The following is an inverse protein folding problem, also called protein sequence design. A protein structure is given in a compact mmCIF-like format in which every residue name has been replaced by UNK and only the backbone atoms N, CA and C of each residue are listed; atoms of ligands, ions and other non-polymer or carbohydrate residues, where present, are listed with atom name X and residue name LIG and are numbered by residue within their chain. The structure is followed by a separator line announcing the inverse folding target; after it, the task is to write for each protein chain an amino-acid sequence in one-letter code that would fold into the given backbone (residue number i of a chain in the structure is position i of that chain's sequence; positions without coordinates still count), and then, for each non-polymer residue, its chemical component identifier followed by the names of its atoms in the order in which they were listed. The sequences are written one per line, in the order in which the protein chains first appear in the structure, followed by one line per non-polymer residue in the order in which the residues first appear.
data_IF_418989172087
#
_entry.id   IF_418989172087
#
_cell.length_a   1.000
_cell.length_b   1.000
_cell.length_c   1.000
_cell.angle_alpha   90.00
_cell.angle_beta   90.00
_cell.angle_gamma   90.00
#
_symmetry.space_group_name_H-M   'P 1'
#
loop_
_entity.id
_entity.type
_entity.pdbx_description
1 polymer ?
#
# COMPACT_ATOMS: atom_id res chain seq x y z
N UNK A 1 5.32 -23.95 29.89
CA UNK A 1 5.63 -22.95 28.65
C UNK A 1 6.75 -22.44 28.81
N UNK A 2 7.44 -22.04 27.94
CA UNK A 2 8.52 -20.73 28.52
C UNK A 2 7.74 -19.35 28.80
N UNK A 3 8.72 -18.97 29.54
CA UNK A 3 7.82 -17.79 30.34
C UNK A 3 8.89 -16.71 29.81
N UNK A 4 8.69 -15.42 29.07
CA UNK A 4 9.65 -14.36 29.08
C UNK A 4 10.07 -13.83 29.94
N UNK A 5 11.77 -14.07 30.51
CA UNK A 5 12.49 -13.42 31.55
C UNK A 5 12.45 -11.87 31.46
N UNK A 6 12.38 -11.32 30.44
CA UNK A 6 12.81 -9.84 30.44
C UNK A 6 11.79 -9.56 29.68
N UNK A 7 11.51 -8.48 29.52
CA UNK A 7 10.14 -7.75 28.54
C UNK A 7 11.20 -6.90 27.29
N UNK A 8 11.07 -6.87 25.99
CA UNK A 8 10.98 -6.70 25.05
C UNK A 8 11.29 -5.00 25.14
N UNK A 9 12.09 -5.29 24.73
CA UNK A 9 12.50 -3.04 24.21
C UNK A 9 11.27 -2.57 23.34
N UNK A 10 11.63 -1.24 23.68
CA UNK A 10 10.59 -0.37 22.87
C UNK A 10 10.44 -0.45 21.26
N UNK A 11 11.88 -0.03 20.92
CA UNK A 11 12.58 -0.12 19.68
C UNK A 11 12.81 -1.98 18.75
N UNK A 12 12.61 -2.72 19.59
CA UNK A 12 12.19 -4.10 19.05
C UNK A 12 10.72 -4.54 18.80
N UNK A 13 9.77 -3.85 19.91
CA UNK A 13 8.58 -4.02 19.49
C UNK A 13 8.08 -3.60 18.59
N UNK A 14 8.56 -2.26 17.86
CA UNK A 14 8.40 -1.34 17.06
C UNK A 14 8.45 -2.07 15.86
N UNK A 15 10.03 -2.47 15.83
CA UNK A 15 10.21 -3.16 14.74
C UNK A 15 9.69 -4.16 14.17
N UNK A 16 9.00 -5.26 15.30
CA UNK A 16 8.04 -6.47 14.64
C UNK A 16 6.88 -5.77 14.02
N UNK A 17 6.22 -4.81 15.04
CA UNK A 17 4.85 -3.96 14.30
C UNK A 17 4.97 -3.36 12.71
N UNK A 18 6.27 -2.87 12.83
CA UNK A 18 6.30 -2.53 11.19
C UNK A 18 6.31 -3.40 10.48
N UNK A 19 7.03 -4.57 10.50
CA UNK A 19 7.11 -5.39 9.94
C UNK A 19 5.70 -5.96 9.28
N UNK A 20 4.66 -5.84 10.14
CA UNK A 20 3.25 -6.35 9.57
C UNK A 20 2.18 -5.16 9.27
N UNK A 21 2.27 -3.89 9.45
CA UNK A 21 2.24 -2.98 8.93
C UNK A 21 2.50 -2.65 7.31
N UNK A 22 4.26 -3.22 6.97
CA UNK A 22 4.62 -3.17 5.68
C UNK A 22 3.85 -3.57 4.74
N UNK A 23 3.26 -4.84 5.18
CA UNK A 23 2.09 -6.23 4.05
C UNK A 23 0.82 -4.75 3.75
N UNK A 24 0.23 -4.02 4.51
CA UNK A 24 -0.90 -3.46 3.97
C UNK A 24 -0.06 -2.27 3.26
N UNK A 25 0.93 -1.71 3.58
CA UNK A 25 1.50 -0.19 2.35
C UNK A 25 1.42 -0.87 1.04
N UNK A 26 2.34 -2.26 1.04
CA UNK A 26 2.51 -2.81 -0.44
C UNK A 26 1.09 -3.35 -0.74
N UNK A 27 0.01 -3.81 -0.14
CA UNK A 27 -1.27 -3.72 -0.36
C UNK A 27 -1.92 -2.54 -1.50
N UNK A 28 -1.71 -1.54 -0.47
CA UNK A 28 -1.99 0.07 -1.16
C UNK A 28 -1.67 0.56 -2.40
N UNK A 29 -0.86 0.50 -2.28
CA UNK A 29 -0.03 0.76 -3.77
C UNK A 29 -0.11 -0.38 -4.82
N UNK A 30 -0.25 -1.57 -4.68
CA UNK A 30 -0.52 -2.08 -5.63
C UNK A 30 -2.33 -1.81 -6.03
N UNK A 31 -3.27 -1.96 -5.15
CA UNK A 31 -5.06 -1.17 -5.42
C UNK A 31 -4.84 0.05 -5.89
N UNK A 32 -4.33 1.02 -5.47
CA UNK A 32 -4.03 2.70 -6.30
C UNK A 32 -3.82 1.84 -7.96
N UNK A 33 -2.52 1.53 -7.79
CA UNK A 33 -2.18 1.39 -9.40
C UNK A 33 -3.55 0.27 -10.48
N UNK A 34 -3.64 -0.33 -9.51
CA UNK A 34 -4.83 -1.30 -9.83
C UNK A 34 -6.51 -0.85 -10.38
N UNK A 35 -6.94 0.07 -9.60
CA UNK A 35 -8.01 1.43 -10.13
C UNK A 35 -7.27 2.79 -10.57
N UNK A 36 -6.57 2.91 -10.68
CA UNK A 36 -5.96 3.86 -12.02
C UNK A 36 -6.04 2.46 -13.67
N UNK A 37 -5.68 1.75 -13.59
CA UNK A 37 -5.77 0.89 -14.51
C UNK A 37 -7.25 0.42 -15.26
N UNK A 38 -8.12 0.61 -14.11
CA UNK A 38 -9.53 0.24 -14.36
C UNK A 38 -10.39 1.60 -14.69
N UNK A 39 -9.88 2.44 -14.39
CA UNK A 39 -10.17 4.20 -14.01
C UNK A 39 -10.36 4.48 -15.79
N UNK A 40 -8.90 4.31 -16.34
CA UNK A 40 -8.81 4.23 -17.72
C UNK A 40 -9.23 3.72 -18.64
N UNK A 41 -9.66 2.74 -18.16
CA UNK A 41 -10.91 1.75 -19.35
C UNK A 41 -10.04 1.50 -20.78
N UNK A 42 -8.50 1.41 -20.58
CA UNK A 42 -7.33 1.57 -21.86
C UNK A 42 -6.97 0.12 -21.53
N UNK A 43 -7.18 -0.75 -20.56
CA UNK A 43 -6.29 -2.30 -20.35
C UNK A 43 -7.48 -3.06 -20.38
N UNK A 44 -6.95 -3.66 -21.70
CA UNK A 44 -7.62 -5.13 -22.36
C UNK A 44 -7.35 -6.07 -21.43
N UNK A 45 -6.96 -6.22 -20.51
CA UNK A 45 -6.75 -7.51 -19.42
C UNK A 45 -7.88 -7.67 -18.32
N UNK A 46 -8.18 -6.01 -17.55
CA UNK A 46 -9.02 -5.80 -16.34
C UNK A 46 -10.18 -5.16 -16.37
N UNK A 47 -10.91 -5.97 -16.98
CA UNK A 47 -12.03 -5.74 -17.27
C UNK A 47 -13.03 -5.89 -15.78
N UNK A 48 -13.87 -4.55 -15.19
CA UNK A 48 -14.40 -4.44 -14.39
C UNK A 48 -15.55 -4.48 -14.92
N UNK A 49 -16.68 -5.82 -15.38
CA UNK A 49 -17.69 -5.63 -15.32
C UNK A 49 -18.63 -5.78 -14.04
N UNK A 50 -19.05 -4.83 -14.43
CA UNK A 50 -19.87 -4.35 -12.95
C UNK A 50 -20.41 -2.67 -12.12
N UNK A 51 -19.20 -2.21 -12.68
CA UNK A 51 -19.15 -0.53 -12.60
C UNK A 51 -19.71 0.15 -13.43
N UNK A 52 -21.06 0.81 -13.33
CA UNK A 52 -21.98 1.60 -14.29
C UNK A 52 -20.93 2.90 -14.86
N UNK A 53 -20.19 2.87 -15.40
CA UNK A 53 -19.67 4.50 -15.83
C UNK A 53 -20.35 6.26 -15.94
N UNK A 54 -20.57 6.00 -14.73
CA UNK A 54 -20.50 7.69 -14.58
C UNK A 54 -19.78 8.54 -14.69
N UNK A 55 -19.65 9.65 -15.41
CA UNK A 55 -18.62 10.80 -15.75
C UNK A 55 -17.88 10.97 -14.40
N UNK A 56 -16.80 10.89 -14.13
CA UNK A 56 -15.83 10.86 -12.73
C UNK A 56 -14.95 12.03 -13.43
N UNK A 57 -14.68 13.07 -12.71
CA UNK A 57 -13.44 14.25 -12.63
C UNK A 57 -12.33 13.27 -11.97
N UNK A 58 -11.45 12.96 -12.80
CA UNK A 58 -10.15 12.18 -12.23
C UNK A 58 -9.52 12.71 -10.92
N UNK A 59 -9.27 11.77 -10.60
CA UNK A 59 -8.18 12.08 -9.31
C UNK A 59 -6.84 12.54 -10.02
N UNK A 60 -6.40 14.29 -9.68
CA UNK A 60 -4.90 14.52 -10.32
C UNK A 60 -4.10 13.72 -9.69
N UNK A 61 -3.04 13.07 -10.51
CA UNK A 61 -2.07 12.70 -10.19
C UNK A 61 -0.92 13.80 -10.17
N UNK A 62 -0.74 14.28 -8.52
CA UNK A 62 0.16 15.32 -8.36
C UNK A 62 1.63 14.29 -8.39
N UNK A 63 2.53 14.62 -9.11
CA UNK A 63 3.83 13.91 -9.04
C UNK A 63 4.20 13.70 -7.59
N UNK A 64 4.52 12.55 -6.87
CA UNK A 64 4.77 11.76 -6.09
C UNK A 64 6.44 11.94 -5.79
N UNK A 65 6.60 12.80 -5.27
CA UNK A 65 8.47 13.06 -5.21
C UNK A 65 8.89 12.18 -4.31
N UNK A 66 9.91 11.14 -5.07
CA UNK A 66 10.86 9.46 -4.48
C UNK A 66 10.91 9.92 -3.43
N UNK A 67 9.90 9.05 -2.37
CA UNK A 67 10.41 8.78 -0.82
C UNK A 67 11.80 8.32 -1.05
N UNK A 68 12.71 8.57 -1.09
CA UNK A 68 14.31 8.58 -0.95
C UNK A 68 14.61 7.29 0.46
N UNK A 69 14.95 6.09 -0.10
CA UNK A 69 14.47 5.40 1.26
C UNK A 69 16.33 5.32 1.99
N UNK A 70 17.05 6.12 2.10
CA UNK A 70 18.37 6.32 2.40
C UNK A 70 17.93 6.67 3.90
N UNK A 71 18.41 5.53 4.88
CA UNK A 71 18.31 5.57 6.37
C UNK A 71 17.27 4.97 7.06
N UNK A 72 16.69 3.82 6.88
CA UNK A 72 16.18 2.63 7.69
C UNK A 72 17.30 1.21 7.82
N UNK A 73 18.56 1.86 8.30
CA UNK A 73 19.60 0.79 9.27
C UNK A 73 20.08 1.38 10.53
#
# INVERSE_FOLDING_TARGET
MPVPKKRTSISKKKIRKNFWKKKGYTAGLKAFSLAESIFTGNSKGFNSKGFGSGNSKGFGSGNSKGFNSKGFF
#
